data_IF_789388816106
#
_entry.id   IF_789388816106
#
_cell.length_a   1.000
_cell.length_b   1.000
_cell.length_c   1.000
_cell.angle_alpha   90.00
_cell.angle_beta   90.00
_cell.angle_gamma   90.00
#
_symmetry.space_group_name_H-M   'P 1'
#
loop_
_entity.id
_entity.type
_entity.pdbx_description
1 polymer ?
#
# COMPACT_ATOMS: atom_id res chain seq x y z
N UNK A 1 8.82 -21.95 3.91
CA UNK A 1 9.05 -20.84 3.87
C UNK A 1 8.55 -19.78 3.24
N UNK A 2 8.43 -18.87 4.39
CA UNK A 2 7.67 -17.31 4.10
C UNK A 2 8.99 -16.30 3.39
N UNK A 3 8.31 -16.12 2.12
CA UNK A 3 9.50 -14.76 1.19
C UNK A 3 9.23 -13.93 2.58
N UNK A 4 10.92 -13.33 2.42
CA UNK A 4 11.22 -11.60 3.12
C UNK A 4 11.78 -10.91 2.44
N UNK A 5 11.17 -9.82 1.76
CA UNK A 5 12.36 -8.85 1.10
C UNK A 5 12.75 -7.61 2.07
N UNK A 6 12.61 -7.86 3.63
CA UNK A 6 13.04 -6.13 4.50
C UNK A 6 12.59 -5.45 4.39
N UNK A 7 11.39 -5.52 3.37
CA UNK A 7 10.58 -4.17 3.55
C UNK A 7 9.39 -4.42 4.34
N UNK A 8 8.56 -3.49 4.93
CA UNK A 8 7.46 -3.51 5.17
C UNK A 8 6.69 -2.60 5.38
N UNK A 9 5.45 -2.87 5.60
CA UNK A 9 4.21 -1.91 4.97
C UNK A 9 3.96 -0.84 6.07
N UNK A 10 3.68 0.37 5.71
CA UNK A 10 3.26 1.01 6.96
C UNK A 10 1.80 1.93 6.69
N UNK A 11 0.98 1.79 7.31
CA UNK A 11 -0.51 2.87 6.79
C UNK A 11 -0.46 4.17 7.48
N UNK A 12 -0.71 4.98 6.53
CA UNK A 12 -0.98 6.58 6.57
C UNK A 12 -2.01 6.45 7.41
N UNK A 13 -2.78 7.67 8.60
CA UNK A 13 -3.67 7.76 8.43
C UNK A 13 -5.08 7.65 8.63
N UNK A 14 -4.75 8.10 6.96
CA UNK A 14 -6.07 7.94 6.10
C UNK A 14 -6.29 6.70 5.20
N UNK A 15 -4.97 6.09 5.40
CA UNK A 15 -5.36 4.44 5.23
C UNK A 15 -6.01 3.48 6.11
N UNK A 16 -5.37 3.63 7.15
CA UNK A 16 -5.86 3.32 8.36
C UNK A 16 -7.43 3.48 8.33
N UNK A 17 -7.77 4.62 8.68
CA UNK A 17 -8.94 5.12 8.80
C UNK A 17 -10.04 4.71 7.50
N UNK A 18 -9.36 3.86 6.67
CA UNK A 18 -10.52 3.53 5.37
C UNK A 18 -10.62 1.57 5.83
N UNK A 19 -9.44 1.86 6.67
CA UNK A 19 -10.17 -0.17 7.21
C UNK A 19 -10.91 0.00 7.95
N UNK A 20 -10.98 1.02 9.24
CA UNK A 20 -11.79 1.11 10.21
C UNK A 20 -13.52 0.98 10.11
N UNK A 21 -13.60 1.24 8.89
CA UNK A 21 -14.91 1.03 8.07
C UNK A 21 -15.39 -0.13 7.68
N UNK A 22 -14.26 -1.09 7.75
CA UNK A 22 -14.74 -2.56 7.02
C UNK A 22 -14.60 -3.32 8.24
N UNK A 23 -15.34 -4.45 7.22
CA UNK A 23 -15.41 -5.83 7.98
C UNK A 23 -14.41 -6.32 8.13
N UNK A 24 -14.20 -7.26 9.15
CA UNK A 24 -12.90 -7.58 10.15
C UNK A 24 -12.12 -8.47 9.25
N UNK A 25 -13.24 -9.03 7.80
CA UNK A 25 -12.82 -10.01 6.72
C UNK A 25 -11.93 -9.59 5.32
N UNK A 26 -12.82 -7.89 5.74
CA UNK A 26 -12.14 -7.07 4.38
C UNK A 26 -10.65 -6.48 5.04
N UNK A 27 -10.53 -6.13 6.22
CA UNK A 27 -9.42 -5.67 6.97
C UNK A 27 -8.50 -6.73 6.49
N UNK A 28 -8.77 -7.86 6.87
CA UNK A 28 -7.86 -9.00 6.98
C UNK A 28 -7.00 -9.28 5.31
N UNK A 29 -8.10 -8.87 4.39
CA UNK A 29 -7.82 -9.36 3.57
C UNK A 29 -7.02 -7.83 2.72
N UNK A 30 -7.04 -6.71 2.94
CA UNK A 30 -6.51 -5.08 2.46
C UNK A 30 -5.53 -5.16 3.48
N UNK A 31 -4.84 -5.38 4.46
CA UNK A 31 -3.61 -6.07 5.05
C UNK A 31 -2.87 -7.25 4.47
N UNK A 32 -3.38 -8.25 3.96
CA UNK A 32 -2.57 -9.18 3.28
C UNK A 32 -2.36 -8.29 2.06
N UNK A 33 -3.07 -8.01 1.08
CA UNK A 33 -2.55 -7.41 -0.12
C UNK A 33 -1.57 -6.41 0.14
N UNK A 34 -1.31 -5.29 1.20
CA UNK A 34 -0.75 -4.27 1.93
C UNK A 34 1.03 -5.16 1.92
N UNK A 35 0.73 -6.27 2.36
CA UNK A 35 2.16 -7.27 2.52
C UNK A 35 2.78 -7.71 1.90
N UNK A 36 1.97 -7.92 0.34
CA UNK A 36 2.20 -8.48 -0.96
C UNK A 36 2.84 -7.48 -1.58
N UNK A 37 2.57 -6.26 -1.20
CA UNK A 37 3.31 -4.96 -2.08
C UNK A 37 4.55 -4.80 -1.38
N UNK A 38 4.43 -4.85 0.21
CA UNK A 38 5.68 -4.78 0.91
C UNK A 38 7.22 -5.84 0.41
N UNK A 39 5.99 -7.16 -0.15
CA UNK A 39 6.98 -8.33 -0.67
C UNK A 39 7.82 -7.73 -2.07
N UNK A 40 7.14 -7.06 -2.46
CA UNK A 40 7.10 -6.98 -3.92
C UNK A 40 7.62 -4.96 -4.12
N UNK A 41 8.71 -4.55 -3.30
CA UNK A 41 8.85 -3.16 -3.03
C UNK A 41 9.49 -2.70 -4.55
N UNK A 42 9.89 -3.29 -5.89
CA UNK A 42 10.46 -2.97 -6.92
C UNK A 42 8.97 -2.92 -8.10
N UNK A 43 8.14 -3.77 -7.89
CA UNK A 43 6.87 -3.88 -8.96
C UNK A 43 6.77 -2.29 -9.67
N UNK A 44 6.50 -2.36 -10.66
CA UNK A 44 5.62 -1.47 -11.51
C UNK A 44 4.40 -1.01 -11.28
N UNK A 45 4.13 -0.08 -10.79
CA UNK A 45 2.69 0.08 -10.57
C UNK A 45 1.92 0.39 -11.88
N UNK A 46 0.44 0.22 -11.64
CA UNK A 46 -0.62 0.65 -12.89
C UNK A 46 -0.32 2.12 -13.03
N UNK A 47 -0.12 3.19 -12.27
CA UNK A 47 0.28 4.61 -13.15
C UNK A 47 0.88 5.41 -11.68
N UNK A 48 1.72 6.28 -12.05
CA UNK A 48 2.08 7.25 -10.57
C UNK A 48 0.94 8.54 -11.35
N UNK A 49 0.91 9.40 -9.99
CA UNK A 49 0.58 10.80 -9.70
C UNK A 49 1.45 11.33 -8.77
N UNK A 50 0.76 12.54 -8.51
CA UNK A 50 2.08 13.52 -7.90
C UNK A 50 0.61 13.42 -6.74
N UNK A 51 1.35 13.75 -5.29
CA UNK A 51 0.69 13.78 -4.32
C UNK A 51 0.79 15.42 -4.07
N UNK A 52 0.07 16.06 -2.68
CA UNK A 52 0.46 17.36 -2.76
C UNK A 52 1.62 18.40 -2.56
N UNK A 53 2.69 17.32 -1.94
CA UNK A 53 3.91 18.28 -2.25
C UNK A 53 4.41 17.84 -2.98
N UNK A 54 4.00 17.24 -4.61
CA UNK A 54 4.82 17.02 -5.88
C UNK A 54 5.69 16.22 -5.79
N UNK A 55 5.67 14.84 -4.93
CA UNK A 55 6.02 14.04 -5.18
C UNK A 55 5.21 12.82 -5.84
N UNK A 56 6.14 11.82 -6.07
CA UNK A 56 5.48 11.15 -7.20
C UNK A 56 4.96 9.62 -6.39
N UNK A 57 3.70 9.45 -6.40
CA UNK A 57 3.07 8.06 -5.74
C UNK A 57 3.03 7.10 -6.74
N UNK A 58 2.78 5.77 -6.36
CA UNK A 58 2.46 4.90 -7.13
C UNK A 58 1.16 4.22 -6.85
N UNK A 59 0.57 3.97 -7.59
CA UNK A 59 -0.51 3.58 -7.87
C UNK A 59 -0.80 2.34 -8.40
N UNK A 60 -1.46 1.16 -7.38
CA UNK A 60 -1.92 -0.36 -7.73
C UNK A 60 -2.95 -0.41 -7.35
N UNK A 61 -3.65 -1.16 -8.51
CA UNK A 61 -5.51 -1.74 -8.44
C UNK A 61 -4.77 -3.88 -7.83
N UNK A 62 -5.33 -3.83 -6.66
CA UNK A 62 -5.29 -5.32 -6.41
C UNK A 62 -6.87 -5.54 -5.85
N UNK A 63 -7.66 -6.43 -7.12
CA UNK A 63 -8.38 -7.00 -7.00
C UNK A 63 -9.68 -5.80 -6.66
N UNK A 64 -10.32 -5.51 -5.78
CA UNK A 64 -11.32 -4.34 -5.62
C UNK A 64 -10.52 -3.09 -4.87
N UNK A 65 -9.42 -2.95 -4.75
CA UNK A 65 -8.55 -1.86 -3.79
C UNK A 65 -7.66 -1.61 -4.62
N UNK A 66 -7.89 -0.01 -4.72
CA UNK A 66 -6.61 1.00 -4.77
C UNK A 66 -5.56 1.33 -4.48
N UNK A 67 -4.00 1.01 -4.35
CA UNK A 67 -3.39 1.09 -3.14
C UNK A 67 -2.72 2.26 -3.58
N UNK A 68 -2.68 3.87 -2.79
CA UNK A 68 -1.81 4.70 -3.57
C UNK A 68 -0.68 4.45 -2.24
N UNK A 69 0.44 4.39 -2.74
CA UNK A 69 1.75 4.28 -1.75
C UNK A 69 2.99 4.99 -2.71
N UNK A 70 4.23 4.91 -1.62
CA UNK A 70 5.64 5.10 -2.43
C UNK A 70 6.50 5.02 -1.30
N UNK A 71 7.65 4.20 -1.89
CA UNK A 71 9.03 3.47 -0.83
C UNK A 71 9.75 3.92 -0.68
N UNK A 72 10.54 4.21 0.37
CA UNK A 72 11.42 4.88 1.32
C UNK A 72 12.20 3.61 0.87
N UNK A 73 13.16 3.45 0.14
CA UNK A 73 14.10 2.47 0.38
C UNK A 73 15.43 2.74 1.29
N UNK A 74 15.61 3.89 1.66
CA UNK A 74 16.43 4.16 2.55
C UNK A 74 16.34 3.63 4.35
N UNK A 75 14.70 3.16 4.63
CA UNK A 75 14.53 2.54 5.59
C UNK A 75 13.70 1.26 5.34
N UNK A 76 13.35 1.01 4.18
CA UNK A 76 12.90 -0.43 3.61
C UNK A 76 11.13 -0.16 4.50
N UNK A 77 10.49 0.48 3.90
CA UNK A 77 9.27 0.97 4.30
C UNK A 77 8.25 1.14 2.95
N UNK A 78 7.33 0.16 2.73
CA UNK A 78 6.78 1.20 1.73
C UNK A 78 5.15 1.63 2.67
N UNK A 79 5.46 2.82 2.05
CA UNK A 79 4.38 3.94 2.81
C UNK A 79 2.65 4.09 2.30
N UNK A 80 2.01 3.31 2.99
CA UNK A 80 0.56 3.19 1.69
C UNK A 80 0.21 4.52 2.16
N UNK A 81 -0.24 5.14 1.82
CA UNK A 81 -1.01 6.88 2.17
C UNK A 81 -2.53 6.96 1.81
N UNK A 82 -2.72 5.71 0.71
CA UNK A 82 -4.40 6.18 0.23
C UNK A 82 -4.77 4.65 0.57
N UNK A 83 -6.23 3.83 0.40
CA UNK A 83 -6.52 2.86 -0.04
C UNK A 83 -7.89 3.26 -0.18
N UNK A 84 -8.36 2.52 -1.28
CA UNK A 84 -10.01 3.21 -2.10
C UNK A 84 -10.62 2.16 -2.46
N UNK A 85 -11.51 1.51 -2.33
CA UNK A 85 -12.51 0.62 -3.23
C UNK A 85 -13.08 1.14 -4.40
N UNK A 86 -12.85 0.22 -5.68
CA UNK A 86 -13.32 0.51 -7.20
C UNK A 86 -14.33 -0.54 -7.48
#
# INVERSE_FOLDING_TARGET
>A
MAEFSGYESHLSRQAAAFLIGRSRRQQCHVLDLADQIALHPFQISDYQTDDDDGHKVDNLLLGEFLFTYWVDHAVKEVRITEITKV
#
